data_IF_769802738912
#
_entry.id   IF_769802738912
#
_cell.length_a   1.000
_cell.length_b   1.000
_cell.length_c   1.000
_cell.angle_alpha   90.00
_cell.angle_beta   90.00
_cell.angle_gamma   90.00
#
_symmetry.space_group_name_H-M   'P 1'
#
loop_
_entity.id
_entity.type
_entity.pdbx_description
1 polymer ?
#
# COMPACT_ATOMS: atom_id res chain seq x y z
N UNK A 1 -22.39 3.93 37.31
CA UNK A 1 -22.97 4.19 36.10
C UNK A 1 -23.54 2.42 35.99
N UNK A 2 -22.95 1.84 36.89
CA UNK A 2 -23.78 0.16 37.00
C UNK A 2 -25.27 0.18 37.62
N UNK A 3 -25.45 1.10 38.48
CA UNK A 3 -27.05 1.03 39.17
C UNK A 3 -27.72 1.51 38.31
N UNK A 4 -27.71 2.71 37.14
CA UNK A 4 -28.35 2.63 35.60
C UNK A 4 -28.54 2.39 35.11
N UNK A 5 -27.57 1.26 34.70
CA UNK A 5 -27.59 0.21 33.27
C UNK A 5 -28.78 -0.59 33.96
N UNK A 6 -28.72 -1.15 35.26
CA UNK A 6 -29.75 -2.50 36.42
C UNK A 6 -30.92 -2.00 36.12
N UNK A 7 -30.99 -0.31 36.52
CA UNK A 7 -32.12 0.51 36.53
C UNK A 7 -32.87 0.21 35.38
N UNK A 8 -32.31 0.76 34.18
CA UNK A 8 -32.57 0.43 33.10
C UNK A 8 -33.14 -0.89 32.32
N UNK A 9 -32.23 -1.81 32.75
CA UNK A 9 -32.63 -3.12 32.45
C UNK A 9 -33.94 -3.39 33.24
N UNK A 10 -34.15 -3.09 34.21
CA UNK A 10 -35.30 -3.67 35.26
C UNK A 10 -36.37 -3.42 34.70
N UNK A 11 -36.56 -1.57 34.36
CA UNK A 11 -37.58 -0.71 33.58
C UNK A 11 -38.41 -1.49 32.15
N UNK A 12 -37.57 -2.21 31.71
CA UNK A 12 -37.72 -2.75 29.88
C UNK A 12 -38.43 -4.36 30.43
N UNK A 13 -37.76 -4.83 31.10
CA UNK A 13 -38.79 -5.76 31.50
C UNK A 13 -38.12 -7.13 30.34
N UNK A 14 -37.45 -7.22 29.67
CA UNK A 14 -36.95 -7.71 28.79
C UNK A 14 -37.34 -8.98 29.07
N UNK A 15 -38.23 -10.00 28.12
CA UNK A 15 -38.12 -11.24 27.86
C UNK A 15 -37.07 -11.69 26.95
N UNK A 16 -36.44 -13.00 27.21
CA UNK A 16 -35.58 -13.78 27.07
C UNK A 16 -35.55 -13.77 25.28
N UNK A 17 -36.56 -13.55 24.72
CA UNK A 17 -36.86 -13.62 23.51
C UNK A 17 -36.35 -12.15 22.72
N UNK A 18 -36.78 -11.02 23.89
CA UNK A 18 -36.85 -9.43 23.59
C UNK A 18 -35.56 -9.07 22.97
N UNK A 19 -34.42 -9.60 23.81
CA UNK A 19 -33.09 -9.71 23.80
C UNK A 19 -32.52 -10.54 22.14
N UNK A 20 -33.33 -11.33 22.10
CA UNK A 20 -32.37 -11.31 20.85
C UNK A 20 -32.88 -10.69 19.30
N UNK A 21 -34.01 -10.06 19.74
CA UNK A 21 -34.34 -8.46 18.72
C UNK A 21 -33.85 -7.45 19.19
N UNK A 22 -33.58 -7.01 20.20
CA UNK A 22 -32.57 -5.92 20.95
C UNK A 22 -31.15 -6.19 20.12
N UNK A 23 -30.63 -7.08 20.19
CA UNK A 23 -29.53 -7.58 19.78
C UNK A 23 -29.37 -7.42 18.42
N UNK A 24 -30.46 -8.26 17.73
CA UNK A 24 -30.65 -8.01 16.18
C UNK A 24 -30.90 -6.61 15.60
N UNK A 25 -31.50 -5.81 15.85
CA UNK A 25 -31.89 -4.17 15.84
C UNK A 25 -30.21 -3.13 15.64
N UNK A 26 -29.70 -3.65 17.13
CA UNK A 26 -28.29 -2.54 17.50
C UNK A 26 -27.50 -3.40 16.67
N UNK A 27 -27.47 -4.74 16.08
CA UNK A 27 -26.39 -5.12 15.33
C UNK A 27 -26.44 -4.44 14.02
N UNK A 28 -28.13 -4.37 12.91
CA UNK A 28 -28.39 -3.41 12.15
C UNK A 28 -27.89 -2.39 12.06
N UNK A 29 -27.91 -1.40 13.53
CA UNK A 29 -27.98 -0.01 13.14
C UNK A 29 -26.66 -0.09 13.32
N UNK A 30 -25.86 -0.61 14.06
CA UNK A 30 -24.24 -0.51 13.84
C UNK A 30 -23.96 -0.75 12.55
N UNK A 31 -24.54 -1.67 11.94
CA UNK A 31 -24.17 -2.09 10.26
C UNK A 31 -24.17 -0.90 9.68
N UNK A 32 -25.36 -0.16 9.63
CA UNK A 32 -25.24 1.15 9.11
C UNK A 32 -24.55 2.18 9.30
N UNK A 33 -24.32 2.34 10.59
CA UNK A 33 -23.44 3.21 11.06
C UNK A 33 -21.91 3.48 10.45
N UNK A 34 -21.47 1.96 10.23
CA UNK A 34 -20.16 1.23 10.02
C UNK A 34 -20.23 1.63 8.64
N UNK A 35 -20.86 1.40 7.76
CA UNK A 35 -20.47 1.39 6.70
C UNK A 35 -20.50 2.99 5.49
N UNK A 36 -21.61 3.97 6.56
CA UNK A 36 -21.55 5.59 6.19
C UNK A 36 -20.53 6.09 6.60
N UNK A 37 -19.98 5.43 8.22
CA UNK A 37 -18.35 5.88 8.62
C UNK A 37 -17.51 5.54 7.81
N UNK A 38 -17.26 4.06 7.21
CA UNK A 38 -16.20 3.75 5.97
C UNK A 38 -16.49 4.47 4.95
N UNK A 39 -17.55 5.06 4.07
CA UNK A 39 -17.72 6.03 3.15
C UNK A 39 -16.98 7.24 3.40
N UNK A 40 -16.97 7.99 4.55
CA UNK A 40 -16.97 9.25 4.64
C UNK A 40 -14.71 8.98 4.52
N UNK A 41 -14.22 10.44 3.48
CA UNK A 41 -13.38 10.92 3.36
C UNK A 41 -12.68 11.20 4.57
N UNK A 42 -11.43 10.36 4.96
CA UNK A 42 -10.85 10.89 5.98
C UNK A 42 -9.00 11.69 5.29
N UNK A 43 -8.56 12.14 5.95
CA UNK A 43 -6.91 12.52 5.96
C UNK A 43 -6.22 11.44 6.46
N UNK A 44 -5.61 10.95 5.57
CA UNK A 44 -4.32 9.81 6.57
C UNK A 44 -3.24 9.66 5.84
N UNK A 45 -2.16 9.30 7.09
CA UNK A 45 -0.97 9.00 6.50
C UNK A 45 -0.77 7.48 5.62
N UNK A 46 -0.38 7.55 4.71
CA UNK A 46 -0.58 6.35 3.92
C UNK A 46 1.03 5.53 3.71
N UNK A 47 1.07 4.64 4.00
CA UNK A 47 2.32 4.07 3.85
C UNK A 47 2.20 2.71 2.33
N UNK A 48 2.99 2.94 1.47
CA UNK A 48 2.80 1.24 0.49
C UNK A 48 4.57 1.24 0.52
N UNK A 49 4.85 -0.40 0.75
CA UNK A 49 6.22 -0.97 -0.22
C UNK A 49 6.11 -0.71 -1.69
N UNK A 50 7.17 -0.49 -2.44
CA UNK A 50 6.84 -0.20 -3.87
C UNK A 50 8.71 -0.94 -4.29
N UNK A 51 8.30 -1.82 -5.63
CA UNK A 51 9.02 -2.54 -5.85
C UNK A 51 9.01 -1.76 -8.01
N UNK A 52 10.48 -1.36 -8.02
CA UNK A 52 10.42 -0.34 -9.05
C UNK A 52 10.53 -0.92 -10.01
N UNK A 53 9.74 -1.20 -11.21
CA UNK A 53 10.09 -1.79 -12.92
C UNK A 53 11.04 -0.89 -13.70
N UNK A 54 12.01 -1.00 -14.35
CA UNK A 54 12.31 -0.12 -15.14
C UNK A 54 13.06 -0.69 -16.06
N UNK A 55 13.40 -0.22 -16.88
CA UNK A 55 14.29 -1.00 -18.35
C UNK A 55 15.02 0.20 -18.55
N UNK A 56 16.44 0.00 -17.46
CA UNK A 56 17.92 0.50 -17.27
C UNK A 56 18.79 -0.04 -18.12
N UNK A 57 19.51 0.69 -19.14
CA UNK A 57 20.11 0.43 -19.92
C UNK A 57 21.42 -0.61 -18.60
N UNK A 58 21.45 -1.80 -19.17
CA UNK A 58 22.70 -2.78 -18.30
C UNK A 58 22.62 -2.51 -17.13
N UNK A 59 21.15 -2.71 -16.80
CA UNK A 59 20.95 -3.21 -15.28
C UNK A 59 19.55 -4.09 -15.57
N UNK A 60 19.39 -4.96 -14.03
CA UNK A 60 18.25 -5.34 -14.21
C UNK A 60 16.73 -4.26 -14.34
N UNK A 61 15.35 -5.32 -14.93
CA UNK A 61 14.66 -4.22 -15.20
C UNK A 61 13.84 -4.23 -13.65
N UNK A 62 14.02 -5.53 -12.79
CA UNK A 62 13.29 -5.24 -11.67
C UNK A 62 14.38 -4.62 -10.55
N UNK A 63 14.13 -3.74 -9.52
CA UNK A 63 14.61 -3.27 -8.35
C UNK A 63 14.65 -4.41 -7.11
N UNK A 64 16.18 -4.63 -6.89
CA UNK A 64 16.62 -5.95 -5.55
C UNK A 64 16.09 -5.58 -4.73
N UNK A 65 15.83 -4.56 -4.28
CA UNK A 65 15.21 -3.60 -3.28
C UNK A 65 13.76 -3.01 -2.62
N UNK A 66 12.86 -3.35 -1.84
CA UNK A 66 11.44 -2.35 -1.84
C UNK A 66 12.01 -1.40 -1.25
N UNK A 67 11.57 -0.12 -1.69
CA UNK A 67 11.74 1.19 -1.37
C UNK A 67 9.71 1.43 -0.38
N UNK A 68 10.64 2.32 0.80
CA UNK A 68 8.89 3.04 1.51
C UNK A 68 8.76 4.09 1.24
N UNK A 69 7.34 4.23 0.51
CA UNK A 69 6.97 5.50 0.28
C UNK A 69 5.49 5.98 1.21
N UNK A 70 6.20 7.00 1.81
CA UNK A 70 5.54 7.86 2.81
C UNK A 70 4.29 8.90 1.93
N UNK A 71 3.23 8.98 2.25
CA UNK A 71 2.24 9.99 1.64
C UNK A 71 1.00 10.37 2.28
N UNK A 72 0.94 11.27 2.32
CA UNK A 72 -0.16 12.44 2.98
C UNK A 72 -1.35 12.79 2.25
N UNK A 73 -2.69 11.93 2.15
CA UNK A 73 -3.79 12.04 1.52
C UNK A 73 -4.97 11.69 1.38
N UNK A 74 -5.67 11.59 0.96
CA UNK A 74 -7.47 11.67 1.29
C UNK A 74 -7.93 10.41 1.06
N UNK A 75 -8.65 9.47 1.93
CA UNK A 75 -8.95 8.34 1.18
C UNK A 75 -10.24 7.74 2.07
N UNK A 76 -11.02 6.92 1.68
CA UNK A 76 -12.19 6.76 2.25
C UNK A 76 -11.85 5.68 3.88
N UNK A 77 -13.07 5.30 4.65
CA UNK A 77 -12.34 4.73 5.73
C UNK A 77 -11.97 3.11 5.07
N UNK A 78 -12.42 2.77 4.12
CA UNK A 78 -12.50 1.97 3.60
C UNK A 78 -11.14 1.17 2.94
N UNK A 79 -10.71 2.14 2.41
CA UNK A 79 -9.34 2.31 1.66
C UNK A 79 -8.52 1.97 2.31
N UNK A 80 -8.27 3.32 3.53
CA UNK A 80 -7.55 3.32 4.62
C UNK A 80 -7.05 1.68 5.27
N UNK A 81 -8.08 1.24 5.69
CA UNK A 81 -8.00 -0.06 6.24
C UNK A 81 -7.31 -1.28 5.23
N UNK A 82 -8.24 -0.95 3.96
CA UNK A 82 -7.92 -2.04 2.94
C UNK A 82 -5.89 -1.85 2.65
N UNK A 83 -5.64 -0.52 2.61
CA UNK A 83 -4.03 0.28 2.55
C UNK A 83 -2.56 -0.39 3.61
N UNK A 84 -3.40 -0.84 5.18
CA UNK A 84 -2.99 -1.04 6.01
C UNK A 84 -2.63 -2.89 5.94
N UNK A 85 -4.05 -3.58 5.01
CA UNK A 85 -3.83 -5.06 5.05
C UNK A 85 -2.93 -5.11 3.71
N UNK A 86 -3.13 -4.27 2.74
CA UNK A 86 -2.58 -4.83 1.53
C UNK A 86 -0.79 -4.34 1.79
N UNK A 87 -0.30 -2.80 2.75
CA UNK A 87 0.99 -2.59 3.09
C UNK A 87 2.36 -3.63 3.14
N UNK A 88 1.25 -4.70 3.76
CA UNK A 88 2.23 -5.61 3.99
C UNK A 88 2.59 -6.24 2.61
N UNK A 89 2.33 -6.28 1.36
CA UNK A 89 2.89 -6.76 -0.11
C UNK A 89 3.30 -5.66 -0.75
N UNK A 90 4.71 -5.40 -1.14
CA UNK A 90 5.17 -4.73 -2.21
C UNK A 90 4.78 -4.71 -3.76
N UNK A 91 3.70 -3.37 -3.51
CA UNK A 91 3.09 -3.00 -5.39
C UNK A 91 4.82 -2.85 -6.16
N UNK A 92 4.06 -3.24 -7.35
CA UNK A 92 4.95 -3.59 -8.76
C UNK A 92 4.43 -2.32 -9.58
N UNK A 93 5.88 -1.03 -9.60
CA UNK A 93 5.10 0.03 -10.26
C UNK A 93 6.27 0.25 -11.23
N UNK A 94 5.95 -0.11 -12.39
CA UNK A 94 6.41 0.34 -13.83
C UNK A 94 6.67 1.59 -13.58
N UNK A 95 7.94 2.59 -14.02
CA UNK A 95 8.52 3.78 -14.18
C UNK A 95 9.21 4.13 -15.16
N UNK A 96 8.63 5.45 -16.11
CA UNK A 96 9.28 5.66 -17.09
C UNK A 96 10.79 5.81 -17.02
N UNK A 97 11.79 5.18 -17.76
CA UNK A 97 13.33 5.69 -17.75
C UNK A 97 13.99 7.35 -17.61
N UNK A 98 13.36 7.77 -17.86
CA UNK A 98 13.36 9.36 -17.83
C UNK A 98 12.93 9.99 -16.63
N UNK A 99 12.38 9.04 -15.68
CA UNK A 99 11.72 9.81 -14.14
C UNK A 99 12.75 9.28 -13.26
N UNK A 100 13.42 8.58 -13.39
CA UNK A 100 14.52 7.76 -12.98
C UNK A 100 16.08 8.88 -13.31
N UNK A 101 16.65 9.12 -11.80
CA UNK A 101 17.92 9.87 -11.63
C UNK A 101 18.87 8.71 -10.94
N UNK A 102 20.17 9.07 -11.96
CA UNK A 102 20.95 7.90 -11.13
C UNK A 102 21.82 8.93 -10.05
N UNK A 103 21.42 7.92 -8.87
CA UNK A 103 22.36 8.39 -8.11
C UNK A 103 24.41 7.43 -7.77
N UNK A 104 24.08 6.66 -8.30
CA UNK A 104 25.28 5.96 -7.99
C UNK A 104 25.60 4.46 -9.33
N UNK A 105 26.34 3.43 -9.14
CA UNK A 105 26.53 2.42 -10.48
C UNK A 105 24.83 1.67 -10.49
N UNK A 106 24.54 1.44 -8.85
CA UNK A 106 23.23 0.68 -8.87
C UNK A 106 22.36 1.21 -8.76
N UNK A 107 22.42 2.34 -7.30
CA UNK A 107 21.41 2.88 -7.49
C UNK A 107 20.74 4.08 -8.11
N UNK A 108 19.38 4.38 -8.30
CA UNK A 108 18.61 5.20 -8.65
C UNK A 108 17.84 6.08 -7.75
N UNK A 109 16.95 7.08 -8.35
CA UNK A 109 16.28 7.47 -6.96
C UNK A 109 14.93 8.56 -8.07
N UNK A 110 13.72 8.70 -7.29
CA UNK A 110 12.66 9.22 -7.81
C UNK A 110 12.56 10.26 -6.75
N UNK A 111 12.40 11.49 -7.27
CA UNK A 111 11.93 12.78 -6.49
C UNK A 111 10.46 12.39 -6.21
N UNK A 112 9.99 13.18 -5.15
CA UNK A 112 8.44 12.86 -4.67
C UNK A 112 7.44 13.84 -5.60
N UNK A 113 7.93 14.47 -6.10
CA UNK A 113 6.99 15.50 -7.76
C UNK A 113 6.48 14.31 -8.46
N UNK A 114 7.96 13.68 -8.56
CA UNK A 114 7.77 13.03 -9.73
C UNK A 114 7.01 12.03 -9.96
N UNK A 115 6.69 11.17 -8.15
CA UNK A 115 5.82 10.28 -7.67
C UNK A 115 4.67 10.53 -7.50
N UNK A 116 3.87 11.83 -7.29
CA UNK A 116 2.93 11.98 -7.54
C UNK A 116 2.28 11.64 -8.72
N UNK A 117 2.42 11.52 -9.87
CA UNK A 117 1.93 11.08 -11.45
C UNK A 117 1.65 9.59 -11.34
N UNK A 118 2.65 8.90 -10.38
CA UNK A 118 2.09 7.30 -9.92
C UNK A 118 1.56 7.48 -8.89
N UNK A 119 0.91 7.99 -8.41
CA UNK A 119 0.57 7.71 -6.83
C UNK A 119 -0.69 6.57 -6.92
N UNK A 120 -1.39 6.49 -8.24
CA UNK A 120 -2.68 5.90 -8.58
C UNK A 120 -1.88 4.65 -8.68
N UNK A 121 -1.23 4.19 -9.26
CA UNK A 121 -0.70 2.72 -9.08
C UNK A 121 0.09 2.17 -8.19
N UNK A 122 0.83 2.84 -7.33
CA UNK A 122 1.29 2.74 -5.85
C UNK A 122 -0.05 2.58 -4.87
N UNK A 123 -1.17 3.44 -4.33
CA UNK A 123 -1.65 3.78 -3.30
C UNK A 123 -3.00 2.82 -4.12
N UNK A 124 -3.80 3.50 -5.48
CA UNK A 124 -5.07 2.82 -6.19
C UNK A 124 -5.63 4.27 -6.50
N UNK A 125 -6.49 4.12 -7.29
CA UNK A 125 -7.15 4.97 -7.96
C UNK A 125 -8.07 5.80 -7.07
N UNK A 126 -8.69 5.47 -6.13
CA UNK A 126 -9.54 6.23 -5.13
C UNK A 126 -9.22 6.83 -3.97
N UNK A 127 -7.87 6.80 -3.88
CA UNK A 127 -7.04 7.30 -2.98
C UNK A 127 -6.31 8.86 -3.53
N UNK A 128 -6.28 10.29 -2.94
CA UNK A 128 -5.91 11.34 -3.53
C UNK A 128 -5.02 11.36 -2.66
N UNK A 129 -3.46 11.51 -3.25
CA UNK A 129 -2.47 12.21 -2.21
C UNK A 129 -2.06 13.51 -2.61
N UNK A 130 -1.83 13.97 -1.44
CA UNK A 130 -1.89 15.55 -1.37
C UNK A 130 -0.07 15.96 -1.54
N UNK A 131 0.69 15.20 -0.81
CA UNK A 131 1.70 15.10 -1.36
C UNK A 131 2.70 14.01 -0.43
N UNK A 132 3.58 13.65 -0.74
CA UNK A 132 5.03 12.66 -0.09
C UNK A 132 5.55 13.33 0.72
N UNK A 133 5.60 12.65 1.82
CA UNK A 133 6.41 12.80 3.00
C UNK A 133 7.96 12.13 2.86
N UNK A 134 7.67 11.44 2.25
CA UNK A 134 9.26 10.80 1.26
C UNK A 134 9.52 11.46 -0.02
N UNK A 135 10.55 12.76 0.60
CA UNK A 135 10.74 13.37 -0.78
C UNK A 135 11.68 12.65 -1.88
N UNK A 136 12.44 11.57 -1.66
CA UNK A 136 12.96 10.55 -2.46
C UNK A 136 13.05 9.51 -2.09
N UNK A 137 12.58 8.50 -2.90
CA UNK A 137 12.45 7.01 -3.18
C UNK A 137 13.71 6.32 -3.53
N UNK A 138 14.55 5.63 -3.13
CA UNK A 138 15.92 5.38 -3.50
C UNK A 138 15.74 3.31 -3.92
N UNK A 139 15.96 3.19 -5.00
CA UNK A 139 15.92 1.86 -5.53
C UNK A 139 17.27 1.42 -6.21
N UNK A 140 17.58 0.15 -6.00
CA UNK A 140 18.58 -0.36 -6.26
C UNK A 140 18.55 -1.51 -7.70
N UNK A 141 19.24 -1.22 -8.57
CA UNK A 141 19.05 -1.83 -9.63
C UNK A 141 20.33 -2.47 -9.94
N UNK A 142 20.99 -3.94 -9.94
CA UNK A 142 21.62 -4.39 -9.92
C UNK A 142 22.10 -4.59 -11.40
N UNK A 143 23.78 -4.29 -11.52
CA UNK A 143 24.58 -4.16 -13.17
C UNK A 143 24.41 -5.99 -13.72
N UNK A 144 23.62 -5.94 -15.17
CA UNK A 144 23.77 -7.38 -15.40
C UNK A 144 25.24 -7.14 -16.52
N UNK A 145 26.19 -7.83 -15.23
CA UNK A 145 27.56 -8.39 -15.69
C UNK A 145 27.52 -9.36 -16.77
N UNK A 146 27.31 -9.47 -18.14
CA UNK A 146 27.17 -10.35 -19.25
C UNK A 146 28.87 -10.65 -20.00
N UNK A 147 29.57 -11.28 -18.71
CA UNK A 147 30.76 -12.06 -18.79
C UNK A 147 30.65 -12.69 -20.22
N UNK A 148 31.21 -12.52 -21.46
CA UNK A 148 31.31 -13.29 -22.70
C UNK A 148 32.39 -14.36 -22.14
N UNK A 149 31.80 -15.82 -21.72
CA UNK A 149 33.28 -16.92 -21.84
C UNK A 149 33.09 -17.50 -22.79
N UNK A 150 34.10 -17.51 -23.32
CA UNK A 150 34.66 -18.23 -24.97
C UNK A 150 34.70 -19.83 -24.40
N UNK A 151 33.38 -20.72 -24.94
CA UNK A 151 33.25 -21.80 -25.08
C UNK A 151 34.52 -22.26 -26.00
N UNK A 152 35.49 -22.81 -25.67
CA UNK A 152 36.61 -23.98 -26.42
C UNK A 152 35.94 -25.22 -26.33
N UNK A 153 35.78 -25.42 -27.79
CA UNK A 153 34.76 -26.92 -27.99
C UNK A 153 36.69 -27.94 -27.34
N UNK A 154 36.73 -28.49 -26.63
CA UNK A 154 37.64 -29.81 -26.33
C UNK A 154 37.42 -30.61 -27.09
N UNK A 155 37.48 -30.57 -28.45
CA UNK A 155 37.96 -32.14 -29.33
C UNK A 155 38.75 -33.26 -28.83
N UNK A 156 37.98 -34.22 -28.31
CA UNK A 156 38.50 -35.27 -28.13
C UNK A 156 38.92 -36.40 -29.52
N UNK A 157 40.08 -36.25 -29.33
CA UNK A 157 41.07 -36.90 -30.62
C UNK A 157 41.36 -38.73 -30.05
N UNK A 158 40.37 -39.23 -30.67
CA UNK A 158 40.40 -40.86 -30.09
C UNK A 158 41.51 -41.61 -31.37
#
# INVERSE_FOLDING_TARGET
MKDLFHRLLKALNISGRDWVVLIQSLLLAFSVWLIHNLALKYNANLSAKVIAICSLDGHENVSAATAEALARGRATGYNIIESYIKARRPVKVEFNPSVMQRYDSERFFVTGDKLVEYSHLIFGEDITVDHYISDTLFFRFPSVNHKKVPVVPVSILT
#
